data_IF_883139954642
#
_entry.id   IF_883139954642
#
_cell.length_a   1.000
_cell.length_b   1.000
_cell.length_c   1.000
_cell.angle_alpha   90.00
_cell.angle_beta   90.00
_cell.angle_gamma   90.00
#
_symmetry.space_group_name_H-M   'P 1'
#
loop_
_entity.id
_entity.type
_entity.pdbx_description
1 polymer ?
#
# COMPACT_ATOMS: atom_id res chain seq x y z
N UNK A 1 -10.33 6.10 62.06
CA UNK A 1 -10.69 7.76 62.75
C UNK A 1 -8.95 8.07 63.11
N UNK A 2 -8.21 8.76 62.94
CA UNK A 2 -8.60 9.88 61.58
C UNK A 2 -6.70 9.91 60.52
N UNK A 3 -6.85 10.90 59.65
CA UNK A 3 -5.55 11.28 58.59
C UNK A 3 -6.54 12.67 58.30
N UNK A 4 -4.75 13.60 58.16
CA UNK A 4 -3.59 14.07 58.31
C UNK A 4 -3.00 15.12 59.01
N UNK A 5 -2.18 15.75 58.84
CA UNK A 5 -1.47 16.40 58.16
C UNK A 5 0.60 16.49 57.77
N UNK A 6 1.14 16.99 57.10
CA UNK A 6 1.33 17.06 55.77
C UNK A 6 2.37 16.91 55.02
N UNK A 7 2.84 17.95 53.72
CA UNK A 7 3.72 18.18 53.48
C UNK A 7 4.66 19.19 53.21
N UNK A 8 5.92 19.38 53.48
CA UNK A 8 6.72 20.34 53.16
C UNK A 8 7.78 19.91 52.68
N UNK A 9 8.27 20.68 51.32
CA UNK A 9 9.17 20.62 50.36
C UNK A 9 10.11 22.10 50.63
N UNK A 10 11.90 21.69 50.64
CA UNK A 10 13.10 22.28 50.32
C UNK A 10 13.71 22.28 51.56
N UNK A 11 14.65 21.60 51.82
CA UNK A 11 16.18 21.57 52.41
C UNK A 11 16.85 20.56 51.37
N UNK A 12 18.33 20.53 50.61
CA UNK A 12 18.93 21.97 51.20
C UNK A 12 20.38 20.52 51.42
N UNK A 13 21.90 21.32 50.74
CA UNK A 13 22.95 20.55 50.69
C UNK A 13 23.31 19.14 50.19
N UNK A 14 24.15 18.92 49.57
CA UNK A 14 26.19 19.65 48.69
C UNK A 14 26.91 18.40 49.49
N UNK A 15 27.31 18.02 49.21
CA UNK A 15 27.81 17.84 47.62
C UNK A 15 30.11 17.32 47.44
N UNK A 16 30.73 17.21 46.51
CA UNK A 16 31.66 16.51 46.19
C UNK A 16 32.44 15.66 46.70
N UNK A 17 33.44 14.72 46.79
CA UNK A 17 34.29 14.54 45.52
C UNK A 17 34.79 13.41 44.79
N UNK A 18 35.81 12.91 44.03
CA UNK A 18 36.71 13.34 44.18
C UNK A 18 37.07 12.59 41.92
N UNK A 19 38.47 12.96 42.14
CA UNK A 19 38.76 12.96 40.23
C UNK A 19 39.87 11.79 40.89
N UNK A 20 40.37 10.90 39.18
CA UNK A 20 41.33 10.65 38.51
C UNK A 20 41.62 10.40 37.76
N UNK A 21 43.41 10.78 37.55
CA UNK A 21 43.57 10.93 35.68
C UNK A 21 44.92 9.65 35.56
N UNK A 22 45.27 9.11 34.62
CA UNK A 22 46.46 8.32 34.47
C UNK A 22 46.86 8.06 32.89
N UNK A 23 47.81 8.00 32.49
CA UNK A 23 48.50 8.60 30.83
C UNK A 23 49.84 8.13 30.69
N UNK A 24 49.99 8.15 29.22
CA UNK A 24 51.43 7.93 28.86
C UNK A 24 51.81 6.33 28.35
N UNK A 25 51.68 5.93 27.23
CA UNK A 25 52.94 5.54 25.99
C UNK A 25 52.37 5.70 25.16
N UNK A 26 54.46 6.04 24.15
CA UNK A 26 54.15 6.43 22.90
C UNK A 26 54.96 5.70 22.54
N UNK A 27 54.92 4.51 21.16
CA UNK A 27 55.68 4.09 20.43
C UNK A 27 55.73 4.10 19.10
N UNK A 28 56.71 5.14 18.63
CA UNK A 28 57.42 5.26 17.06
C UNK A 28 58.57 3.94 16.85
N UNK A 29 59.00 3.46 16.03
CA UNK A 29 58.76 3.79 14.49
C UNK A 29 59.24 2.58 13.81
N UNK A 30 58.69 2.38 12.63
CA UNK A 30 59.83 1.68 11.66
C UNK A 30 58.94 1.64 10.49
N UNK A 31 59.84 2.17 9.20
CA UNK A 31 59.48 2.28 7.72
C UNK A 31 60.73 1.39 7.08
N UNK A 32 60.20 0.67 6.43
CA UNK A 32 61.14 -0.28 5.43
C UNK A 32 59.86 -0.40 4.15
N UNK A 33 60.45 0.33 3.12
CA UNK A 33 60.04 -0.72 1.46
C UNK A 33 61.12 -2.05 1.40
N UNK A 34 59.96 -3.36 1.06
CA UNK A 34 60.59 -3.53 -0.47
C UNK A 34 59.39 -4.25 -0.90
N UNK A 35 59.58 -4.96 -2.15
CA UNK A 35 58.32 -5.64 -2.99
C UNK A 35 58.23 -7.14 -3.26
N UNK A 36 57.22 -7.07 -3.05
CA UNK A 36 56.81 -8.85 -3.27
C UNK A 36 55.86 -9.11 -3.39
N UNK A 37 55.84 -9.89 -4.00
CA UNK A 37 54.64 -10.85 -5.53
C UNK A 37 53.39 -11.79 -4.90
N UNK A 38 52.42 -10.51 -5.15
CA UNK A 38 51.07 -12.25 -5.91
C UNK A 38 50.65 -12.83 -4.95
N UNK A 39 50.16 -12.70 -3.51
CA UNK A 39 49.29 -13.26 -3.13
C UNK A 39 47.65 -13.01 -3.69
N UNK A 40 47.38 -14.42 -3.72
CA UNK A 40 45.58 -13.98 -4.50
C UNK A 40 44.68 -13.74 -3.05
N UNK A 41 44.35 -12.36 -2.64
CA UNK A 41 44.00 -12.27 -1.27
C UNK A 41 42.14 -11.86 -1.83
N UNK A 42 41.47 -13.37 -1.82
CA UNK A 42 40.44 -13.37 -1.16
C UNK A 42 39.84 -13.00 -0.23
N UNK A 43 40.28 -11.35 0.34
CA UNK A 43 39.64 -10.94 1.85
C UNK A 43 38.35 -11.24 1.88
N UNK A 44 38.12 -11.88 2.98
CA UNK A 44 36.74 -12.29 3.51
C UNK A 44 36.26 -11.22 5.11
N UNK A 45 36.47 -10.40 3.96
CA UNK A 45 35.49 -9.37 4.95
C UNK A 45 35.68 -8.17 5.06
N UNK A 46 34.34 -7.32 4.93
CA UNK A 46 34.35 -5.71 5.15
C UNK A 46 34.73 -4.87 3.63
N UNK A 47 34.55 -5.40 2.77
CA UNK A 47 33.94 -4.02 1.80
C UNK A 47 32.68 -4.50 0.40
N UNK A 48 31.86 -4.41 1.03
CA UNK A 48 30.49 -4.27 -0.25
C UNK A 48 29.42 -3.75 0.35
N UNK A 49 28.88 -2.56 0.03
CA UNK A 49 27.38 -2.09 0.55
C UNK A 49 26.70 -2.51 -0.16
N UNK A 50 25.81 -3.57 0.26
CA UNK A 50 24.73 -3.97 -0.83
C UNK A 50 23.55 -2.67 -1.06
N UNK A 51 24.30 -1.67 -1.85
CA UNK A 51 23.48 -0.22 -2.47
C UNK A 51 22.23 -0.58 -3.42
N UNK A 52 21.40 -1.34 -2.59
CA UNK A 52 20.12 -1.28 -3.62
C UNK A 52 18.99 -0.35 -3.29
N UNK A 53 17.98 -0.56 -4.37
CA UNK A 53 17.12 0.76 -4.09
C UNK A 53 16.02 -0.07 -3.70
N UNK A 54 15.61 -0.33 -1.98
CA UNK A 54 13.85 -0.70 -1.95
C UNK A 54 13.00 0.22 -2.69
N UNK A 55 11.50 -0.06 -3.32
CA UNK A 55 10.62 0.60 -3.59
C UNK A 55 9.31 -0.43 -3.40
N UNK A 56 8.51 0.35 -2.41
CA UNK A 56 7.24 -0.03 -1.81
C UNK A 56 6.06 0.94 -2.76
N UNK A 57 5.47 0.63 -3.03
CA UNK A 57 4.05 1.09 -4.07
C UNK A 57 3.08 0.22 -4.59
N UNK A 58 2.54 0.69 -5.21
CA UNK A 58 1.60 0.38 -6.59
C UNK A 58 2.24 -0.04 -7.82
N UNK A 59 2.36 -1.23 -8.14
CA UNK A 59 2.55 -1.66 -9.59
C UNK A 59 1.45 -0.83 -10.38
N UNK A 60 1.83 0.00 -11.51
CA UNK A 60 1.32 0.88 -11.96
C UNK A 60 1.38 0.20 -13.47
N UNK A 61 2.22 -0.53 -14.30
CA UNK A 61 2.30 -1.09 -15.69
C UNK A 61 3.13 -2.00 -16.21
N UNK A 62 3.12 -3.06 -17.04
CA UNK A 62 4.28 -4.11 -17.48
C UNK A 62 4.74 -3.29 -18.73
N UNK A 63 5.62 -4.78 -18.95
CA UNK A 63 6.86 -4.67 -19.71
C UNK A 63 8.23 -4.72 -18.89
N UNK A 64 8.26 -3.60 -18.10
CA UNK A 64 9.06 -4.05 -16.78
C UNK A 64 7.81 -3.83 -15.57
N UNK A 65 8.23 -3.93 -14.58
CA UNK A 65 6.98 -3.90 -13.32
C UNK A 65 7.50 -1.83 -13.33
N UNK A 66 6.79 -0.86 -13.16
CA UNK A 66 7.02 -0.04 -13.34
C UNK A 66 6.29 0.23 -11.53
N UNK A 67 6.77 0.93 -10.63
CA UNK A 67 6.45 1.57 -9.31
C UNK A 67 7.09 2.83 -9.22
N UNK A 68 6.12 3.47 -8.21
CA UNK A 68 6.70 4.67 -7.66
C UNK A 68 7.34 5.54 -9.36
N UNK A 69 7.05 5.42 -10.23
CA UNK A 69 7.76 5.88 -11.77
C UNK A 69 8.65 4.91 -12.00
N UNK A 70 9.30 4.72 -10.85
CA UNK A 70 10.74 4.07 -11.43
C UNK A 70 10.75 3.00 -12.25
N UNK A 71 11.19 2.25 -13.26
CA UNK A 71 11.05 1.11 -13.75
C UNK A 71 12.16 0.04 -13.67
N UNK A 72 11.73 -1.17 -12.98
CA UNK A 72 12.36 -2.17 -12.62
C UNK A 72 12.36 -3.50 -13.53
N UNK A 73 13.40 -3.89 -13.95
CA UNK A 73 13.56 -5.18 -14.87
C UNK A 73 13.83 -6.24 -13.82
N UNK A 74 12.59 -7.43 -14.38
CA UNK A 74 12.87 -8.92 -13.62
C UNK A 74 13.36 -9.79 -14.84
N UNK A 75 13.73 -10.76 -13.76
CA UNK A 75 13.76 -12.06 -14.57
C UNK A 75 12.58 -12.90 -14.58
N UNK A 76 12.42 -13.51 -15.29
CA UNK A 76 11.52 -14.88 -15.85
C UNK A 76 10.93 -15.53 -14.52
N UNK A 77 11.78 -15.83 -13.58
CA UNK A 77 12.23 -16.60 -12.35
C UNK A 77 12.44 -15.87 -11.34
N UNK A 78 12.50 -14.71 -11.20
CA UNK A 78 12.75 -14.05 -10.04
C UNK A 78 11.97 -14.44 -9.00
N UNK A 79 12.12 -15.00 -7.52
CA UNK A 79 11.10 -14.85 -6.54
C UNK A 79 9.91 -14.10 -6.19
N UNK A 80 8.86 -14.45 -6.10
CA UNK A 80 7.61 -13.64 -6.46
C UNK A 80 7.15 -14.61 -5.04
N UNK A 81 6.69 -13.26 -4.11
CA UNK A 81 5.68 -13.64 -3.30
C UNK A 81 4.49 -13.16 -3.17
N UNK A 82 3.27 -13.60 -2.88
CA UNK A 82 2.37 -12.74 -2.56
C UNK A 82 1.69 -13.27 -1.57
N UNK A 83 1.01 -12.35 -0.31
CA UNK A 83 0.73 -12.47 1.22
C UNK A 83 1.90 -13.77 1.62
N UNK A 84 3.57 -13.68 1.52
CA UNK A 84 4.14 -14.75 2.13
C UNK A 84 3.86 -15.95 1.53
N UNK A 85 3.27 -16.36 0.21
CA UNK A 85 2.94 -17.32 -0.09
C UNK A 85 3.99 -17.35 -1.61
N UNK A 86 4.66 -18.45 -1.65
CA UNK A 86 5.08 -18.28 -3.31
C UNK A 86 4.77 -18.36 -4.78
N UNK A 87 5.16 -17.72 -5.46
CA UNK A 87 4.21 -17.13 -6.37
C UNK A 87 5.09 -17.48 -7.61
N UNK A 88 4.52 -16.99 -8.79
CA UNK A 88 5.48 -16.64 -10.25
C UNK A 88 4.65 -15.25 -10.89
N UNK A 89 6.17 -14.60 -11.59
CA UNK A 89 5.61 -13.47 -12.31
C UNK A 89 4.22 -13.39 -12.90
N UNK A 90 3.66 -14.34 -13.57
CA UNK A 90 2.51 -14.19 -13.60
C UNK A 90 0.94 -14.20 -13.08
N UNK A 91 1.42 -13.96 -11.77
CA UNK A 91 0.28 -13.85 -10.85
C UNK A 91 0.64 -11.71 -10.39
N UNK A 92 1.32 -11.52 -11.03
CA UNK A 92 1.45 -9.64 -10.56
C UNK A 92 0.62 -8.97 -11.68
N UNK A 93 -0.10 -8.26 -10.82
CA UNK A 93 -1.37 -7.14 -11.14
C UNK A 93 -1.16 -5.93 -11.17
N UNK A 94 -1.28 -5.31 -12.04
CA UNK A 94 -1.45 -3.58 -12.39
C UNK A 94 -2.48 -3.51 -10.82
N UNK A 95 -2.17 -2.62 -10.15
CA UNK A 95 -2.78 -1.91 -8.79
C UNK A 95 -2.63 -3.10 -7.79
N UNK A 96 -1.76 -3.91 -7.89
CA UNK A 96 -0.77 -4.43 -6.62
C UNK A 96 -0.08 -3.62 -5.63
N UNK A 97 -0.19 -3.49 -4.29
CA UNK A 97 1.08 -3.32 -3.36
C UNK A 97 2.23 -3.72 -3.86
N UNK A 98 3.27 -3.69 -3.81
CA UNK A 98 4.76 -4.45 -4.24
C UNK A 98 5.55 -3.65 -3.53
N UNK A 99 6.77 -4.66 -3.07
CA UNK A 99 8.01 -4.28 -2.20
C UNK A 99 9.04 -5.00 -2.94
N UNK A 100 9.83 -4.13 -3.51
CA UNK A 100 10.54 -4.73 -5.00
C UNK A 100 12.42 -4.05 -3.74
N UNK A 101 13.35 -5.27 -3.82
CA UNK A 101 14.60 -5.00 -3.08
C UNK A 101 15.40 -5.10 -4.88
N UNK A 102 15.53 -3.76 -5.60
CA UNK A 102 16.46 -3.34 -6.88
C UNK A 102 17.97 -3.35 -6.68
N UNK A 103 18.62 -3.70 -7.72
CA UNK A 103 19.75 -3.33 -7.30
C UNK A 103 19.91 -2.06 -8.84
N UNK A 104 20.81 -1.68 -8.86
CA UNK A 104 20.98 -0.24 -9.75
C UNK A 104 22.49 -1.29 -10.63
N UNK A 105 22.34 -1.42 -11.87
CA UNK A 105 23.63 -1.98 -12.77
C UNK A 105 24.56 -0.95 -13.42
N UNK A 106 25.61 -0.89 -14.27
CA UNK A 106 26.54 0.07 -14.59
C UNK A 106 25.42 0.85 -15.87
N UNK A 107 25.13 0.29 -16.23
CA UNK A 107 23.89 1.01 -17.17
C UNK A 107 22.91 2.00 -16.80
N UNK A 108 22.68 1.81 -15.04
CA UNK A 108 22.08 3.00 -14.05
C UNK A 108 20.63 1.79 -14.28
N UNK A 109 20.38 0.83 -14.86
CA UNK A 109 18.89 0.67 -14.80
C UNK A 109 18.86 -0.33 -13.76
N UNK A 110 17.66 -0.10 -12.95
CA UNK A 110 17.28 -1.41 -11.95
C UNK A 110 16.88 -2.74 -12.55
N UNK A 111 17.34 -3.73 -11.72
CA UNK A 111 17.06 -4.75 -11.81
C UNK A 111 16.72 -5.26 -10.06
N UNK A 112 15.86 -6.48 -10.45
CA UNK A 112 14.89 -6.69 -9.04
C UNK A 112 16.07 -7.84 -8.93
N UNK A 113 16.11 -8.36 -7.56
CA UNK A 113 16.62 -9.83 -7.13
C UNK A 113 15.38 -10.69 -6.10
N UNK A 114 14.08 -10.17 -5.97
CA UNK A 114 12.90 -10.01 -5.28
C UNK A 114 11.87 -9.10 -5.32
N UNK A 115 10.47 -10.03 -5.30
CA UNK A 115 9.23 -9.08 -5.37
C UNK A 115 8.26 -9.67 -4.27
N UNK A 116 8.16 -8.92 -3.37
CA UNK A 116 6.98 -9.33 -2.68
C UNK A 116 5.65 -8.66 -2.27
N UNK A 117 4.69 -8.98 -2.82
CA UNK A 117 3.27 -8.34 -2.93
C UNK A 117 2.62 -8.39 -1.83
N UNK A 118 2.21 -7.70 -0.97
CA UNK A 118 1.29 -7.46 0.15
C UNK A 118 -0.43 -6.76 -0.05
N UNK A 119 -1.22 -7.69 0.25
CA UNK A 119 -2.62 -7.09 0.54
C UNK A 119 -2.90 -6.53 2.41
N UNK A 120 -3.62 -5.35 1.95
CA UNK A 120 -4.19 -4.40 3.38
C UNK A 120 -4.59 -5.58 4.39
N UNK A 121 -5.91 -6.15 3.53
CA UNK A 121 -6.27 -6.99 4.12
C UNK A 121 -7.25 -8.28 3.22
N UNK A 122 -7.32 -9.60 3.49
CA UNK A 122 -7.78 -10.17 2.73
C UNK A 122 -9.05 -11.23 3.30
N UNK A 123 -10.19 -11.56 2.52
CA UNK A 123 -11.44 -12.20 3.88
C UNK A 123 -12.63 -12.21 2.56
N UNK A 124 -13.78 -12.24 3.26
CA UNK A 124 -15.02 -12.16 3.38
C UNK A 124 -15.65 -10.57 2.93
N UNK A 125 -16.26 -10.31 2.31
CA UNK A 125 -16.95 -8.75 2.24
C UNK A 125 -18.09 -9.07 2.90
N UNK A 126 -17.83 -8.05 4.00
CA UNK A 126 -18.83 -7.76 4.92
C UNK A 126 -20.09 -7.25 4.38
N UNK A 127 -19.88 -5.89 3.71
CA UNK A 127 -20.65 -4.71 3.32
C UNK A 127 -20.18 -4.71 2.10
N UNK A 128 -20.87 -4.11 1.34
CA UNK A 128 -20.96 -3.22 0.14
C UNK A 128 -21.66 -1.98 0.25
N UNK A 129 -21.40 -0.98 -0.53
CA UNK A 129 -21.77 0.22 -0.84
C UNK A 129 -21.48 1.08 -1.87
N UNK A 130 -21.64 2.31 -2.37
CA UNK A 130 -21.38 3.17 -3.65
C UNK A 130 -20.46 3.40 -3.38
N UNK A 131 -19.08 2.87 -3.75
CA UNK A 131 -17.68 3.19 -3.63
C UNK A 131 -16.89 2.25 -2.73
N UNK A 132 -17.89 1.67 -2.01
CA UNK A 132 -16.82 1.19 -0.69
C UNK A 132 -17.44 -0.12 -0.21
N UNK A 133 -16.39 -0.92 -0.07
CA UNK A 133 -16.40 -2.47 0.56
C UNK A 133 -16.45 -2.34 1.95
N UNK A 134 -16.32 -3.05 3.29
CA UNK A 134 -16.39 -3.31 4.38
C UNK A 134 -15.41 -5.05 4.20
N UNK A 135 -14.42 -4.99 4.65
CA UNK A 135 -13.74 -6.27 4.61
C UNK A 135 -13.17 -6.80 5.83
N UNK A 136 -13.05 -7.69 6.52
CA UNK A 136 -12.93 -8.13 8.19
C UNK A 136 -12.54 -6.79 9.02
N UNK A 137 -13.70 -6.00 9.21
CA UNK A 137 -13.70 -4.91 9.70
C UNK A 137 -13.05 -3.46 9.49
N UNK A 138 -12.74 -3.30 7.85
CA UNK A 138 -12.02 -2.44 7.38
C UNK A 138 -12.49 -1.79 6.34
N UNK A 139 -12.44 -0.32 6.12
CA UNK A 139 -13.26 0.38 5.62
C UNK A 139 -12.50 0.46 4.08
N UNK A 140 -12.91 0.23 2.79
CA UNK A 140 -12.59 0.25 1.81
C UNK A 140 -13.08 1.03 0.83
N UNK A 141 -12.29 2.30 0.52
CA UNK A 141 -12.73 2.71 -0.51
C UNK A 141 -11.98 2.68 -2.09
N UNK A 142 -13.39 1.47 -2.62
CA UNK A 142 -12.78 0.80 -4.19
C UNK A 142 -14.16 1.32 -4.96
N UNK A 143 -14.01 1.92 -6.29
CA UNK A 143 -14.77 2.62 -6.82
C UNK A 143 -14.89 0.85 -8.07
N UNK A 144 -16.21 1.11 -8.47
CA UNK A 144 -16.22 -0.42 -9.60
C UNK A 144 -17.54 -1.07 -9.03
N UNK A 145 -18.05 -1.71 -9.67
CA UNK A 145 -19.19 -2.46 -10.03
C UNK A 145 -19.71 -3.55 -10.61
N UNK A 146 -18.47 -4.57 -10.25
CA UNK A 146 -18.19 -6.10 -11.08
C UNK A 146 -18.92 -6.55 -9.78
N UNK A 147 -20.22 -7.71 -11.15
CA UNK A 147 -20.77 -8.73 -10.31
C UNK A 147 -20.47 -9.54 -9.29
N UNK A 148 -19.00 -9.72 -8.77
CA UNK A 148 -18.68 -10.70 -8.04
C UNK A 148 -18.65 -9.68 -6.59
N UNK A 149 -19.30 -8.83 -6.40
CA UNK A 149 -19.13 -7.29 -5.20
C UNK A 149 -20.08 -7.36 -4.61
N UNK A 150 -20.41 -8.89 -3.84
CA UNK A 150 -21.44 -8.88 -2.92
C UNK A 150 -20.80 -9.64 -1.88
N UNK A 151 -21.48 -9.79 -0.16
CA UNK A 151 -21.38 -10.28 0.51
C UNK A 151 -21.03 -11.48 0.77
N UNK A 152 -20.09 -12.00 1.75
CA UNK A 152 -19.28 -12.95 1.70
C UNK A 152 -18.76 -13.56 -0.04
N UNK A 153 -18.14 -12.73 -0.66
CA UNK A 153 -17.16 -13.55 -1.62
C UNK A 153 -15.84 -12.81 -0.97
N UNK A 154 -15.03 -14.11 -1.10
CA UNK A 154 -13.65 -13.87 -0.52
C UNK A 154 -13.17 -12.83 -1.69
N UNK A 155 -12.14 -11.99 -1.00
CA UNK A 155 -11.12 -11.03 -2.16
C UNK A 155 -10.01 -10.85 -0.76
N UNK A 156 -8.33 -10.38 -2.00
CA UNK A 156 -7.61 -9.92 -1.37
C UNK A 156 -7.38 -8.07 -1.37
N UNK A 157 -7.51 -7.19 -1.05
CA UNK A 157 -7.74 -5.69 -0.90
C UNK A 157 -5.78 -5.48 -0.91
N UNK A 158 -5.80 -4.49 -2.25
CA UNK A 158 -4.47 -3.99 -2.45
C UNK A 158 -4.51 -2.43 -2.22
N UNK A 159 -3.78 -1.79 -1.96
CA UNK A 159 -3.93 -0.33 -1.59
C UNK A 159 -3.10 0.44 -0.68
N UNK A 160 -3.23 2.03 -0.41
CA UNK A 160 -2.87 2.05 -0.01
C UNK A 160 -3.40 3.00 1.54
N UNK A 161 -3.16 2.30 2.70
CA UNK A 161 -3.82 2.66 4.01
C UNK A 161 -3.49 4.43 4.19
N UNK A 162 -4.53 5.12 4.79
CA UNK A 162 -5.27 6.48 5.45
C UNK A 162 -5.08 6.78 6.62
N UNK A 163 -4.71 7.97 7.04
CA UNK A 163 -4.42 8.11 8.66
C UNK A 163 -5.59 8.07 9.49
N UNK A 164 -7.13 7.75 8.84
CA UNK A 164 -7.69 7.80 9.32
C UNK A 164 -8.17 5.78 9.72
N UNK A 165 -7.21 5.20 8.63
CA UNK A 165 -7.41 3.58 8.63
C UNK A 165 -7.99 3.25 7.32
N UNK A 166 -8.99 3.58 6.61
CA UNK A 166 -9.74 3.48 5.41
C UNK A 166 -8.43 3.05 4.39
N UNK A 167 -8.85 1.92 3.65
CA UNK A 167 -8.03 1.63 2.39
C UNK A 167 -8.30 2.08 1.14
N UNK A 168 -7.80 2.97 0.84
CA UNK A 168 -7.70 3.25 -0.75
C UNK A 168 -7.73 2.06 -1.57
N UNK A 169 -8.06 1.06 -2.46
CA UNK A 169 -7.82 0.16 -3.22
C UNK A 169 -7.52 0.45 -4.23
N UNK A 170 -6.28 -0.28 -4.78
CA UNK A 170 -5.48 -0.05 -6.30
C UNK A 170 -6.21 -1.18 -6.91
N UNK A 171 -6.67 -2.38 -6.15
CA UNK A 171 -6.71 -3.26 -6.77
C UNK A 171 -7.91 -4.31 -5.45
N UNK A 172 -8.70 -4.91 -6.08
CA UNK A 172 -9.75 -5.82 -5.10
C UNK A 172 -9.90 -6.90 -5.89
N UNK A 173 -9.23 -8.31 -5.70
CA UNK A 173 -8.86 -9.16 -6.45
C UNK A 173 -9.81 -10.36 -5.61
N UNK A 174 -10.58 -11.06 -6.71
CA UNK A 174 -11.05 -11.98 -5.60
C UNK A 174 -10.20 -13.44 -6.17
N UNK A 175 -10.78 -13.92 -4.69
CA UNK A 175 -9.64 -15.60 -4.55
C UNK A 175 -11.06 -16.40 -4.20
N UNK A 176 -10.48 -17.63 -4.65
CA UNK A 176 -10.86 -18.79 -3.66
C UNK A 176 -10.88 -18.54 -2.27
N UNK A 177 -11.25 -19.05 -1.04
CA UNK A 177 -11.50 -19.19 0.40
C UNK A 177 -9.55 -18.93 0.82
N UNK A 178 -9.48 -18.30 1.57
CA UNK A 178 -7.77 -18.43 1.96
C UNK A 178 -8.10 -18.15 3.34
N UNK A 179 -6.71 -18.34 4.28
CA UNK A 179 -7.16 -17.75 5.50
C UNK A 179 -7.21 -16.55 5.48
N UNK A 180 -7.83 -15.98 6.44
CA UNK A 180 -8.01 -14.36 6.62
C UNK A 180 -6.87 -13.67 7.01
N UNK A 181 -6.38 -12.85 6.31
CA UNK A 181 -5.31 -12.14 6.73
C UNK A 181 -5.52 -10.39 6.20
N UNK A 182 -4.82 -10.01 7.90
CA UNK A 182 -4.91 -8.43 7.65
C UNK A 182 -3.74 -8.31 8.48
N UNK A 183 -3.21 -6.76 7.55
CA UNK A 183 -1.84 -6.16 7.55
C UNK A 183 -1.98 -4.45 7.95
N UNK A 184 -1.93 -4.08 9.35
CA UNK A 184 -2.03 -2.47 9.77
C UNK A 184 -1.25 -2.71 11.18
N UNK A 185 -1.40 -1.76 12.03
CA UNK A 185 -1.05 -1.50 13.27
C UNK A 185 -2.05 -1.69 13.92
N UNK A 186 -1.48 -2.49 14.91
CA UNK A 186 -2.14 -3.16 16.30
C UNK A 186 -2.40 -1.86 17.18
N UNK A 187 -3.39 -1.22 17.42
CA UNK A 187 -4.39 -0.76 18.42
C UNK A 187 -4.95 -1.13 20.01
N UNK A 188 -4.87 -0.67 21.05
CA UNK A 188 -5.74 -0.94 21.90
C UNK A 188 -6.83 0.01 22.21
N UNK A 189 -7.98 -0.28 22.82
CA UNK A 189 -9.04 0.16 23.29
C UNK A 189 -9.22 0.09 23.81
N UNK A 190 -10.78 -0.11 24.74
CA UNK A 190 -11.54 -0.25 25.87
C UNK A 190 -11.97 -1.75 25.81
N UNK A 191 -11.93 -2.41 24.35
CA UNK A 191 -12.71 -3.99 23.42
C UNK A 191 -11.58 -4.62 23.94
N UNK A 192 -10.35 -3.90 23.74
CA UNK A 192 -8.94 -5.08 23.47
C UNK A 192 -7.74 -4.40 22.49
N UNK A 193 -7.29 -5.64 21.80
CA UNK A 193 -6.57 -5.10 20.64
C UNK A 193 -6.90 -5.20 19.20
N UNK A 194 -6.66 -4.27 18.34
CA UNK A 194 -7.42 -4.53 17.25
C UNK A 194 -6.28 -3.83 16.07
N UNK A 195 -7.06 -4.21 14.90
CA UNK A 195 -6.49 -2.96 13.68
C UNK A 195 -7.26 -2.94 12.82
N UNK A 196 -7.71 -1.28 12.29
CA UNK A 196 -9.19 -0.57 12.35
C UNK A 196 -10.37 -1.61 12.92
N UNK A 197 -11.03 -1.56 12.45
CA UNK A 197 -12.34 -2.32 13.41
C UNK A 197 -12.42 -3.77 13.15
N UNK A 198 -11.06 -4.50 13.13
CA UNK A 198 -11.10 -6.15 13.82
C UNK A 198 -10.40 -6.22 14.86
N UNK A 199 -11.22 -6.73 15.93
CA UNK A 199 -10.60 -7.41 17.39
C UNK A 199 -9.80 -8.75 16.99
N UNK A 200 -8.39 -8.72 18.23
CA UNK A 200 -7.50 -9.96 17.82
C UNK A 200 -7.72 -10.44 19.02
N UNK A 201 -7.76 -11.90 18.95
CA UNK A 201 -7.59 -12.81 20.18
C UNK A 201 -6.50 -13.19 19.72
N UNK A 202 -5.62 -13.77 21.35
CA UNK A 202 -4.19 -13.94 20.81
C UNK A 202 -3.11 -13.74 21.03
N UNK A 203 -2.87 -12.40 21.19
CA UNK A 203 -1.77 -11.10 20.66
C UNK A 203 -1.33 -10.97 21.94
N UNK A 204 -0.33 -10.81 21.73
CA UNK A 204 0.65 -10.04 22.76
C UNK A 204 0.71 -8.69 22.44
N UNK A 205 0.53 -7.78 24.05
CA UNK A 205 -0.14 -6.11 24.43
C UNK A 205 1.92 -5.75 23.71
N UNK A 206 2.69 -6.36 23.83
CA UNK A 206 3.79 -6.07 23.47
C UNK A 206 4.15 -5.44 22.41
N UNK A 207 3.35 -5.52 21.03
CA UNK A 207 2.80 -5.50 19.94
C UNK A 207 1.77 -4.24 19.18
N UNK A 208 1.43 -4.03 20.69
CA UNK A 208 0.66 -2.37 20.97
C UNK A 208 1.34 -1.31 19.67
N UNK A 209 0.84 -0.71 19.07
CA UNK A 209 1.58 0.27 18.36
C UNK A 209 2.69 -0.06 16.99
N UNK A 210 3.02 -0.89 17.10
CA UNK A 210 3.67 -1.96 15.61
C UNK A 210 2.52 -2.01 14.56
N UNK A 211 3.10 -2.05 13.34
CA UNK A 211 3.30 -2.92 12.09
C UNK A 211 2.89 -4.31 12.01
N UNK A 212 1.77 -5.16 11.82
CA UNK A 212 2.06 -7.04 11.82
C UNK A 212 0.76 -7.22 10.87
N UNK A 213 1.17 -8.49 10.51
CA UNK A 213 0.33 -9.16 9.53
C UNK A 213 0.01 -10.00 10.47
N UNK A 214 -1.44 -10.32 10.45
CA UNK A 214 -2.02 -11.48 11.39
C UNK A 214 -3.16 -12.21 10.27
N UNK A 215 -2.92 -13.39 10.76
CA UNK A 215 -3.53 -14.61 9.69
C UNK A 215 -4.48 -15.09 11.03
N UNK A 216 -5.65 -15.98 10.55
CA UNK A 216 -6.70 -16.26 11.78
C UNK A 216 -7.98 -16.95 11.02
N UNK A 217 -8.93 -17.20 12.20
CA UNK A 217 -10.17 -17.30 11.26
C UNK A 217 -10.54 -16.36 12.31
N UNK A 218 -11.62 -15.77 11.66
CA UNK A 218 -12.78 -14.58 11.47
C UNK A 218 -14.13 -14.79 12.72
N UNK A 219 -14.39 -14.59 13.35
CA UNK A 219 -16.02 -14.78 13.93
C UNK A 219 -16.69 -13.53 14.78
N UNK A 220 -17.91 -13.14 14.50
CA UNK A 220 -18.44 -11.82 15.06
C UNK A 220 -17.32 -10.53 15.24
N UNK A 221 -16.52 -10.44 13.94
CA UNK A 221 -16.01 -8.86 14.41
C UNK A 221 -14.50 -9.67 15.01
N UNK A 222 -14.11 -10.96 15.33
CA UNK A 222 -13.14 -10.90 16.53
C UNK A 222 -12.64 -12.33 15.66
N UNK A 223 -11.14 -11.77 15.26
CA UNK A 223 -9.88 -12.62 14.55
C UNK A 223 -9.33 -13.52 15.94
N UNK A 224 -9.70 -14.81 16.05
CA UNK A 224 -8.32 -15.80 16.56
C UNK A 224 -7.27 -15.68 15.85
N UNK A 225 -6.13 -15.14 15.88
CA UNK A 225 -5.16 -15.38 15.50
C UNK A 225 -4.24 -16.41 15.67
N UNK A 226 -3.99 -17.65 14.42
CA UNK A 226 -3.26 -18.31 14.68
C UNK A 226 -1.51 -17.92 14.18
N UNK A 227 -1.75 -16.71 13.20
CA UNK A 227 -0.02 -16.42 12.82
C UNK A 227 -0.23 -14.80 13.27
N UNK A 228 0.85 -14.71 13.56
CA UNK A 228 1.33 -13.43 13.40
C UNK A 228 2.88 -12.78 13.02
N UNK A 229 3.06 -11.81 12.09
CA UNK A 229 4.46 -11.47 11.64
C UNK A 229 4.68 -10.12 11.98
N UNK A 230 5.44 -9.71 12.22
CA UNK A 230 6.21 -8.22 12.03
C UNK A 230 5.83 -7.71 10.55
N UNK A 231 5.09 -6.37 10.42
CA UNK A 231 5.26 -6.09 9.16
C UNK A 231 5.60 -5.07 8.82
N UNK A 232 7.13 -5.03 8.97
CA UNK A 232 8.29 -3.78 9.04
C UNK A 232 9.21 -3.88 7.92
N UNK A 233 9.77 -2.99 7.55
CA UNK A 233 10.72 -2.35 6.37
C UNK A 233 11.79 -2.81 6.89
N UNK A 234 12.46 -3.77 7.30
CA UNK A 234 13.75 -4.23 7.97
C UNK A 234 14.20 -4.99 6.88
N UNK A 235 13.50 -5.76 5.99
CA UNK A 235 14.00 -6.37 4.85
C UNK A 235 14.92 -5.36 3.91
N UNK A 236 14.61 -4.06 3.87
CA UNK A 236 15.22 -2.94 3.21
C UNK A 236 16.68 -2.08 4.43
N UNK A 237 16.77 -2.41 5.32
CA UNK A 237 17.57 -2.16 5.97
C UNK A 237 18.79 -2.10 5.80
N UNK A 238 19.59 -3.07 5.08
CA UNK A 238 20.58 -2.47 4.22
C UNK A 238 20.76 -1.92 3.00
N UNK A 239 19.29 -1.50 1.99
CA UNK A 239 19.25 -0.94 0.85
C UNK A 239 19.66 0.91 1.03
N UNK A 240 20.46 1.29 0.16
CA UNK A 240 21.25 2.66 0.40
C UNK A 240 20.24 3.60 -0.34
N UNK A 241 18.76 3.46 -0.74
CA UNK A 241 17.92 3.80 -0.59
C UNK A 241 16.21 3.32 -0.41
N UNK A 242 15.34 3.93 -0.12
CA UNK A 242 14.04 3.63 -0.15
C UNK A 242 13.01 4.39 -0.77
N UNK A 243 12.07 4.03 -1.43
CA UNK A 243 11.25 4.90 -2.02
C UNK A 243 9.81 4.48 -1.93
N UNK A 244 9.17 4.56 -0.52
CA UNK A 244 8.21 4.61 -0.24
C UNK A 244 6.82 5.61 -0.51
N UNK A 245 5.89 4.75 -1.29
CA UNK A 245 4.26 5.54 -1.63
C UNK A 245 3.64 5.15 0.05
N UNK A 246 2.85 6.06 -0.33
CA UNK A 246 1.45 6.00 0.82
C UNK A 246 0.67 7.30 1.27
N UNK A 247 -0.05 7.49 1.78
CA UNK A 247 -0.70 8.47 2.67
C UNK A 247 -0.23 8.86 3.87
N UNK A 248 0.28 10.10 3.68
CA UNK A 248 1.66 10.81 4.87
C UNK A 248 0.20 11.83 5.50
N UNK A 249 0.50 11.88 7.17
CA UNK A 249 0.19 13.55 7.74
C UNK A 249 1.69 13.30 8.25
N UNK A 250 1.94 15.03 8.32
CA UNK A 250 3.16 15.40 9.22
C UNK A 250 2.54 15.28 10.78
N UNK A 251 3.44 14.97 11.62
CA UNK A 251 3.22 15.57 12.94
C UNK A 251 4.52 15.63 13.68
N UNK A 252 4.68 17.01 14.12
CA UNK A 252 5.68 17.38 14.63
C UNK A 252 6.81 17.13 13.54
N UNK A 253 8.13 16.71 13.70
CA UNK A 253 9.32 16.06 12.68
C UNK A 253 9.13 14.93 12.22
N UNK A 254 8.25 14.54 12.01
CA UNK A 254 8.13 13.17 11.48
C UNK A 254 6.89 12.98 10.22
N UNK A 255 6.76 12.47 9.36
CA UNK A 255 5.60 11.82 8.47
C UNK A 255 5.21 10.58 8.62
N UNK A 256 4.08 10.30 9.39
CA UNK A 256 3.19 9.24 9.81
C UNK A 256 2.77 8.56 8.11
N UNK A 257 2.58 7.52 8.00
CA UNK A 257 2.16 6.94 7.03
C UNK A 257 0.86 6.34 7.49
N UNK A 258 -0.56 6.47 6.73
CA UNK A 258 -1.66 5.86 7.54
C UNK A 258 -1.63 4.02 7.45
N UNK A 259 -0.50 3.65 6.79
CA UNK A 259 -0.17 2.32 6.60
C UNK A 259 0.62 1.70 8.13
N UNK A 260 0.97 2.79 8.58
CA UNK A 260 1.99 2.92 10.01
C UNK A 260 3.57 3.08 10.34
N UNK A 261 3.98 3.16 8.75
CA UNK A 261 5.66 3.59 9.38
C UNK A 261 5.87 5.26 9.35
N UNK A 262 6.85 5.22 9.88
CA UNK A 262 7.17 6.64 10.12
C UNK A 262 8.57 6.89 9.55
N UNK A 263 8.63 8.31 9.23
CA UNK A 263 9.97 8.68 8.73
C UNK A 263 10.15 10.03 9.30
N UNK A 264 11.21 10.01 10.16
CA UNK A 264 11.71 11.41 10.29
C UNK A 264 11.97 12.18 9.03
N UNK A 265 11.57 13.75 9.11
CA UNK A 265 11.84 14.65 7.97
C UNK A 265 11.76 15.98 8.78
N UNK A 266 13.25 16.26 8.55
CA UNK A 266 14.10 17.52 8.72
C UNK A 266 13.67 18.44 7.42
N UNK A 267 12.81 17.94 6.33
CA UNK A 267 12.68 19.03 4.91
C UNK A 267 11.88 20.05 5.34
N UNK A 268 11.61 20.98 4.45
CA UNK A 268 10.36 22.22 4.72
C UNK A 268 9.01 20.98 4.15
N UNK A 269 8.93 20.08 3.76
CA UNK A 269 7.67 19.34 3.29
C UNK A 269 6.88 19.65 4.31
N UNK A 270 5.47 20.64 4.06
CA UNK A 270 4.82 20.92 4.91
C UNK A 270 3.14 20.76 4.43
N UNK A 271 2.53 19.48 4.24
CA UNK A 271 1.11 19.32 3.69
C UNK A 271 0.23 20.23 4.47
N UNK A 272 -0.76 20.43 4.17
CA UNK A 272 -1.82 21.05 4.72
C UNK A 272 -2.95 20.12 5.29
N UNK A 273 -2.70 18.85 5.05
CA UNK A 273 -3.21 18.22 5.62
C UNK A 273 -2.85 16.50 5.28
N UNK A 274 -3.55 15.11 5.05
CA UNK A 274 -3.23 14.31 4.53
C UNK A 274 -3.05 14.49 3.10
N UNK A 275 -1.80 13.80 2.60
CA UNK A 275 -1.39 13.54 1.21
C UNK A 275 -0.73 12.98 0.76
N UNK A 276 -0.99 12.06 -0.38
CA UNK A 276 -0.32 10.85 -1.23
C UNK A 276 0.77 11.51 -1.64
N UNK A 277 2.30 11.08 -1.14
CA UNK A 277 3.61 10.79 -1.35
C UNK A 277 4.22 9.76 -1.51
N UNK A 278 5.62 9.44 -2.22
CA UNK A 278 6.68 9.01 -2.69
C UNK A 278 7.54 9.92 -1.44
N UNK A 279 7.71 9.29 -0.49
CA UNK A 279 8.63 9.50 0.28
C UNK A 279 10.13 8.83 0.03
N UNK A 280 11.29 9.85 -0.55
CA UNK A 280 12.77 9.11 -0.74
C UNK A 280 13.23 9.19 0.69
N UNK A 281 14.11 8.20 1.11
CA UNK A 281 14.40 7.93 2.62
C UNK A 281 15.45 6.99 2.70
N UNK A 282 16.87 7.27 3.32
CA UNK A 282 17.00 6.14 4.15
C UNK A 282 16.90 5.21 5.19
N UNK A 283 17.48 3.80 5.46
CA UNK A 283 16.38 3.53 6.23
C UNK A 283 17.43 3.58 7.13
N UNK A 284 16.88 3.48 8.82
CA UNK A 284 17.94 4.08 10.07
C UNK A 284 18.25 2.82 10.52
N UNK A 285 17.94 1.12 9.99
CA UNK A 285 18.47 0.67 10.56
C UNK A 285 17.68 -0.46 12.02
N UNK A 286 16.85 0.29 12.75
CA UNK A 286 15.61 0.20 13.53
C UNK A 286 14.79 -0.02 12.57
N UNK A 287 14.24 0.14 11.57
CA UNK A 287 13.09 0.21 10.85
C UNK A 287 11.92 1.30 10.88
N UNK A 288 13.06 2.64 11.61
CA UNK A 288 12.17 3.56 10.68
C UNK A 288 13.12 4.33 9.86
N UNK A 289 12.26 5.38 9.25
CA UNK A 289 13.08 6.07 7.93
C UNK A 289 13.85 7.41 8.15
N UNK A 290 14.64 8.12 7.37
CA UNK A 290 15.21 9.24 7.45
C UNK A 290 14.65 9.64 6.12
N UNK A 291 14.27 10.82 6.06
CA UNK A 291 13.48 11.55 4.62
C UNK A 291 15.05 12.26 4.16
N UNK A 292 15.04 12.05 2.70
CA UNK A 292 15.73 12.90 1.91
C UNK A 292 15.43 13.56 0.73
N UNK A 293 13.84 13.12 0.64
CA UNK A 293 13.15 13.78 -0.57
C UNK A 293 11.26 13.79 -0.14
N UNK A 294 10.76 14.15 -0.62
CA UNK A 294 8.84 14.47 -0.56
C UNK A 294 8.41 14.53 -2.15
N UNK A 295 7.96 13.65 -2.98
CA UNK A 295 7.30 14.08 -4.49
C UNK A 295 5.84 13.57 -3.88
N UNK A 296 4.60 15.19 -4.20
CA UNK A 296 4.04 14.78 -3.74
C UNK A 296 3.52 13.78 -5.09
N UNK A 297 1.95 12.86 -5.01
CA UNK A 297 1.82 12.14 -6.19
C UNK A 297 0.34 12.58 -6.22
N UNK A 298 -0.46 13.30 -7.49
CA UNK A 298 -1.59 13.73 -7.71
C UNK A 298 -2.63 12.79 -8.91
N UNK A 299 -1.56 11.54 -8.89
CA UNK A 299 -2.63 10.90 -9.72
C UNK A 299 -2.23 9.37 -9.26
N UNK A 300 -3.68 8.35 -9.82
CA UNK A 300 -3.79 7.15 -9.61
C UNK A 300 -3.77 6.39 -10.22
N UNK A 301 -2.82 5.36 -9.84
CA UNK A 301 -2.76 3.88 -11.07
C UNK A 301 -4.08 3.59 -11.08
N UNK A 302 -4.86 3.61 -12.32
CA UNK A 302 -6.13 3.61 -12.21
C UNK A 302 -6.96 4.86 -12.78
N UNK A 303 -6.76 5.92 -12.60
CA UNK A 303 -7.41 7.03 -12.66
C UNK A 303 -7.94 7.39 -14.10
N UNK A 304 -7.85 6.50 -15.42
CA UNK A 304 -8.12 6.88 -16.60
C UNK A 304 -10.13 6.25 -16.46
N UNK A 305 -10.54 6.45 -15.06
CA UNK A 305 -11.94 6.12 -15.49
C UNK A 305 -12.96 7.63 -14.47
N UNK A 306 -12.68 8.21 -15.20
CA UNK A 306 -13.56 9.07 -14.80
C UNK A 306 -14.63 9.63 -16.10
N UNK A 307 -15.85 9.79 -16.03
CA UNK A 307 -16.67 10.82 -15.25
C UNK A 307 -16.70 12.56 -15.55
N UNK A 308 -18.02 12.60 -16.35
CA UNK A 308 -18.26 14.03 -17.35
C UNK A 308 -17.41 14.94 -16.50
N UNK A 309 -17.02 15.12 -17.84
CA UNK A 309 -15.51 16.27 -17.68
C UNK A 309 -16.31 17.94 -17.39
N UNK A 310 -16.12 18.27 -16.05
CA UNK A 310 -16.05 20.15 -15.59
C UNK A 310 -15.67 20.32 -16.85
N UNK A 311 -16.07 21.63 -17.20
CA UNK A 311 -15.49 22.70 -18.34
C UNK A 311 -14.30 23.37 -17.60
N UNK A 312 -13.06 23.49 -18.28
CA UNK A 312 -11.84 24.26 -17.91
C UNK A 312 -12.77 25.38 -17.35
N UNK A 313 -11.87 25.85 -16.09
CA UNK A 313 -12.35 27.34 -15.46
C UNK A 313 -11.40 27.73 -16.17
N UNK A 314 -11.86 29.17 -17.04
CA UNK A 314 -10.86 30.27 -17.34
C UNK A 314 -10.21 30.99 -17.04
N UNK A 315 -9.43 31.60 -16.91
CA UNK A 315 -8.10 32.28 -16.42
C UNK A 315 -8.60 33.58 -16.52
N UNK A 316 -9.31 34.65 -15.38
CA UNK A 316 -9.60 35.87 -16.14
C UNK A 316 -7.96 36.40 -15.50
N UNK A 317 -7.78 37.71 -16.01
CA UNK A 317 -6.93 38.44 -16.22
C UNK A 317 -6.62 39.12 -15.34
N UNK A 318 -5.41 39.26 -14.04
CA UNK A 318 -5.35 39.95 -13.03
C UNK A 318 -5.86 41.51 -13.39
N UNK A 319 -6.32 42.46 -12.12
CA UNK A 319 -6.29 43.57 -12.51
C UNK A 319 -5.59 44.27 -11.16
N UNK A 320 -4.43 45.32 -10.90
CA UNK A 320 -3.72 45.46 -10.18
C UNK A 320 -4.95 47.13 -9.85
N UNK A 321 -4.31 47.43 -8.56
CA UNK A 321 -5.00 48.77 -7.97
C UNK A 321 -4.60 49.62 -8.42
N UNK A 322 -5.82 50.65 -8.70
CA UNK A 322 -5.65 52.17 -8.97
C UNK A 322 -6.50 52.93 -8.67
N UNK A 323 -7.02 54.19 -8.02
CA UNK A 323 -7.89 54.80 -7.98
C UNK A 323 -7.76 56.34 -8.11
N UNK A 324 -8.30 56.82 -7.59
CA UNK A 324 -9.56 57.85 -7.76
C UNK A 324 -10.06 58.77 -8.07
N UNK A 325 -11.49 58.80 -8.50
CA UNK A 325 -12.33 60.36 -8.25
C UNK A 325 -13.52 60.06 -8.26
N UNK A 326 -14.51 60.99 -6.97
CA UNK A 326 -15.41 61.50 -7.29
C UNK A 326 -17.27 61.36 -7.76
N UNK A 327 -18.13 62.03 -7.13
CA UNK A 327 -19.45 60.79 -7.23
C UNK A 327 -20.86 62.62 -8.26
N UNK A 328 -21.58 61.86 -8.14
CA UNK A 328 -23.14 62.09 -8.39
C UNK A 328 -24.11 61.06 -8.44
N UNK A 329 -25.53 61.90 -8.17
CA UNK A 329 -26.67 62.19 -8.42
C UNK A 329 -27.64 60.88 -7.52
N UNK A 330 -28.20 61.68 -6.52
CA UNK A 330 -29.04 61.69 -5.69
C UNK A 330 -30.96 61.45 -6.21
N UNK A 331 -31.54 60.95 -6.08
CA UNK A 331 -32.95 61.69 -5.76
C UNK A 331 -33.84 60.38 -5.42
N UNK A 332 -35.00 60.70 -4.59
CA UNK A 332 -35.38 59.95 -3.86
C UNK A 332 -36.61 58.69 -4.20
N UNK A 333 -37.82 58.49 -3.30
CA UNK A 333 -38.44 57.69 -3.62
C UNK A 333 -40.36 58.09 -3.88
N UNK A 334 -40.57 57.13 -4.31
CA UNK A 334 -42.35 57.18 -4.47
C UNK A 334 -43.02 55.60 -4.68
N UNK A 335 -44.02 55.38 -4.01
CA UNK A 335 -45.11 54.11 -3.76
C UNK A 335 -46.91 55.29 -3.81
N UNK A 336 -47.56 54.65 -3.73
CA UNK A 336 -47.78 52.87 -3.23
C UNK A 336 -49.52 52.47 -4.61
N UNK A 337 -49.90 50.99 -4.07
CA UNK A 337 -50.95 50.72 -4.23
C UNK A 337 -51.32 50.07 -5.69
N UNK A 338 -52.32 49.07 -5.83
CA UNK A 338 -52.81 48.72 -5.07
C UNK A 338 -54.12 47.47 -5.43
N UNK A 339 -55.10 46.78 -4.18
CA UNK A 339 -56.03 46.07 -4.59
C UNK A 339 -55.82 44.74 -5.72
N UNK A 340 -56.85 43.32 -5.27
CA UNK A 340 -57.46 42.45 -5.92
C UNK A 340 -58.95 42.83 -5.61
N UNK A 341 -59.53 41.13 -5.91
CA UNK A 341 -59.33 39.87 -5.57
C UNK A 341 -60.47 38.83 -6.79
N UNK A 342 -60.02 37.76 -6.38
CA UNK A 342 -61.40 35.91 -6.72
C UNK A 342 -60.75 36.01 -8.49
N UNK A 343 -61.82 35.40 -9.07
CA UNK A 343 -62.64 33.79 -8.49
C UNK A 343 -62.36 33.61 -9.37
N UNK A 344 -63.26 32.14 -9.32
CA UNK A 344 -63.19 30.52 -9.75
C UNK A 344 -64.09 29.91 -10.91
N UNK A 345 -63.43 28.57 -11.57
CA UNK A 345 -64.32 27.27 -11.23
C UNK A 345 -64.40 26.92 -13.24
N UNK A 346 -65.11 25.50 -13.08
CA UNK A 346 -65.36 24.38 -13.66
C UNK A 346 -64.78 23.72 -14.84
N UNK A 347 -64.69 22.02 -14.39
CA UNK A 347 -65.27 21.08 -14.86
C UNK A 347 -65.68 20.43 -16.39
N UNK A 348 -65.60 19.22 -16.36
CA UNK A 348 -66.23 18.87 -17.60
C UNK A 348 -64.94 18.30 -18.69
N UNK A 349 -64.62 16.91 -18.95
CA UNK A 349 -65.53 15.74 -19.19
C UNK A 349 -65.74 14.68 -20.22
N UNK A 350 -65.64 13.66 -19.46
CA UNK A 350 -65.80 12.28 -20.73
C UNK A 350 -64.66 11.83 -21.00
N UNK A 351 -64.58 10.50 -21.60
CA UNK A 351 -63.78 9.34 -22.02
C UNK A 351 -64.49 8.08 -22.86
N UNK A 352 -63.64 6.76 -23.27
CA UNK A 352 -62.82 6.61 -24.17
C UNK A 352 -63.39 5.98 -25.53
N UNK A 353 -62.30 5.74 -26.45
CA UNK A 353 -62.07 4.32 -26.44
C UNK A 353 -60.33 4.47 -26.71
N UNK A 354 -59.54 3.11 -27.24
CA UNK A 354 -59.88 1.96 -27.17
C UNK A 354 -58.96 1.36 -28.06
N UNK A 355 -58.03 0.55 -28.06
CA UNK A 355 -57.25 0.24 -29.00
C UNK A 355 -56.61 -1.10 -28.62
N UNK A 356 -55.97 -2.23 -29.86
CA UNK A 356 -55.53 -3.35 -29.60
C UNK A 356 -53.62 -3.90 -29.85
N UNK A 357 -52.91 -5.25 -29.68
CA UNK A 357 -52.12 -5.49 -29.55
C UNK A 357 -52.04 -5.90 -31.44
N UNK A 358 -50.92 -6.82 -32.15
CA UNK A 358 -49.56 -7.11 -31.24
C UNK A 358 -48.04 -7.37 -32.31
N UNK A 359 -47.20 -7.52 -31.78
CA UNK A 359 -45.85 -8.23 -32.92
C UNK A 359 -44.90 -7.51 -32.24
N UNK A 360 -43.34 -7.91 -32.72
CA UNK A 360 -43.53 -9.43 -33.43
C UNK A 360 -42.14 -8.78 -33.78
N UNK A 361 -40.43 -9.21 -33.34
CA UNK A 361 -39.36 -9.66 -33.89
C UNK A 361 -38.90 -8.54 -34.51
N UNK A 362 -37.58 -8.47 -35.06
CA UNK A 362 -36.23 -9.67 -35.88
C UNK A 362 -34.98 -9.63 -34.70
N UNK A 363 -34.21 -10.26 -35.25
CA UNK A 363 -32.79 -10.56 -35.06
C UNK A 363 -31.63 -9.75 -36.46
N UNK A 364 -30.41 -9.03 -35.76
CA UNK A 364 -29.27 -9.15 -36.54
C UNK A 364 -28.66 -10.12 -37.63
N UNK A 365 -27.84 -9.80 -38.46
CA UNK A 365 -27.07 -10.90 -38.92
C UNK A 365 -25.75 -11.47 -38.65
N UNK A 366 -25.35 -12.44 -39.46
CA UNK A 366 -24.10 -13.10 -39.09
C UNK A 366 -23.27 -12.67 -39.98
N UNK A 367 -21.78 -12.58 -40.43
CA UNK A 367 -20.89 -13.36 -41.11
C UNK A 367 -19.54 -14.43 -40.97
N UNK A 368 -19.42 -14.59 -42.68
CA UNK A 368 -17.84 -15.08 -42.11
C UNK A 368 -16.86 -14.73 -43.08
N UNK A 369 -15.94 -15.51 -42.82
CA UNK A 369 -15.26 -16.84 -41.90
C UNK A 369 -14.08 -17.33 -42.99
N UNK A 370 -13.00 -17.85 -42.23
CA UNK A 370 -12.14 -18.72 -42.37
C UNK A 370 -11.17 -18.04 -43.25
N UNK A 371 -9.78 -18.50 -43.36
CA UNK A 371 -8.99 -20.04 -42.81
C UNK A 371 -7.83 -19.86 -42.11
N UNK A 372 -7.02 -20.91 -41.64
CA UNK A 372 -5.39 -21.34 -41.72
C UNK A 372 -5.50 -21.63 -40.47
N UNK A 373 -5.45 -22.85 -39.97
CA UNK A 373 -4.53 -23.48 -38.76
C UNK A 373 -3.80 -25.04 -39.23
N UNK A 374 -3.25 -25.48 -38.94
CA UNK A 374 -2.37 -26.52 -38.79
C UNK A 374 -3.03 -27.57 -38.10
N UNK A 375 -2.90 -29.00 -38.56
CA UNK A 375 -3.70 -30.36 -37.67
C UNK A 375 -2.53 -30.38 -36.54
N UNK A 376 -3.26 -31.40 -35.81
CA UNK A 376 -2.20 -32.02 -34.82
C UNK A 376 -1.55 -33.53 -35.18
N UNK A 377 -0.65 -33.97 -35.56
CA UNK A 377 -0.64 -35.52 -35.82
C UNK A 377 -0.51 -36.08 -34.91
N UNK A 378 -0.89 -37.53 -34.90
CA UNK A 378 -1.15 -38.26 -33.84
C UNK A 378 -0.39 -39.68 -34.72
N UNK A 379 -0.14 -40.60 -33.44
CA UNK A 379 -0.20 -42.16 -33.74
C UNK A 379 1.59 -42.97 -34.41
N UNK A 380 2.17 -43.33 -34.11
CA UNK A 380 3.61 -43.72 -34.38
C UNK A 380 4.06 -44.56 -33.48
N UNK A 381 4.24 -45.83 -33.12
CA UNK A 381 4.88 -46.96 -32.05
C UNK A 381 5.34 -47.52 -32.69
N UNK A 382 6.95 -47.75 -32.28
CA UNK A 382 7.94 -48.88 -32.00
C UNK A 382 8.44 -49.28 -30.91
N UNK A 383 9.19 -49.69 -30.36
CA UNK A 383 8.97 -51.33 -31.11
C UNK A 383 10.50 -51.50 -30.86
N UNK A 384 11.16 -51.62 -29.82
CA UNK A 384 12.77 -52.45 -29.12
C UNK A 384 12.74 -52.89 -27.95
N UNK A 385 13.92 -54.07 -27.89
CA UNK A 385 13.55 -54.87 -27.36
C UNK A 385 15.32 -55.50 -26.41
N UNK A 386 15.33 -55.47 -24.73
CA UNK A 386 16.20 -55.80 -24.42
C UNK A 386 17.29 -55.16 -23.68
N UNK A 387 17.84 -55.07 -22.61
CA UNK A 387 17.74 -56.70 -22.01
C UNK A 387 18.71 -56.78 -21.00
N UNK A 388 18.43 -57.88 -19.54
CA UNK A 388 19.87 -57.66 -19.32
C UNK A 388 20.06 -57.02 -18.10
N UNK A 389 20.97 -57.53 -16.57
CA UNK A 389 21.59 -56.94 -15.75
C UNK A 389 20.28 -56.52 -14.30
N UNK A 390 20.30 -57.13 -12.89
CA UNK A 390 21.11 -58.32 -12.31
C UNK A 390 21.72 -58.22 -11.11
N UNK A 391 21.50 -58.51 -10.20
CA UNK A 391 21.33 -58.33 -8.40
C UNK A 391 21.72 -57.32 -7.86
N UNK A 392 21.61 -57.27 -6.53
CA UNK A 392 21.73 -58.16 -5.81
C UNK A 392 21.92 -57.70 -4.09
N UNK A 393 21.75 -57.96 -3.59
CA UNK A 393 22.09 -58.31 -2.23
C UNK A 393 21.97 -56.39 -1.43
N UNK A 394 21.73 -55.78 -0.58
CA UNK A 394 21.70 -56.44 0.90
C UNK A 394 21.09 -54.85 1.92
N UNK A 395 20.93 -55.07 3.16
CA UNK A 395 20.68 -55.98 4.04
C UNK A 395 21.85 -55.81 4.86
N UNK A 396 21.33 -54.69 6.03
CA UNK A 396 22.21 -53.69 7.14
C UNK A 396 21.59 -52.68 7.64
N UNK A 397 20.60 -53.46 8.71
CA UNK A 397 20.33 -53.31 10.02
C UNK A 397 21.46 -52.90 10.97
N UNK A 398 21.51 -52.24 11.99
CA UNK A 398 21.97 -52.23 13.04
C UNK A 398 22.34 -51.14 13.58
N UNK A 399 22.09 -51.46 15.00
CA UNK A 399 21.86 -50.49 16.56
C UNK A 399 23.24 -50.75 17.19
N UNK A 400 23.20 -49.76 17.48
CA UNK A 400 24.05 -49.07 19.22
C UNK A 400 24.07 -47.77 18.86
#
# INVERSE_FOLDING_TARGET
>A
MTRPPLLSRRALLTGLWLAGSSALAWGQTRKGNDQGLGGTGISGGQDQGMGGTGIVGVIQRFGSIFVNGERVSYAPNVPVWIDGEAASVKALKIGQLARVLARRDAGGTLSTARIDVVSEVAGPIEAVRPGELTVLGQTVVSPGQESWRKVGTDVAVFGLRRSDGVIVASLVDPRTATASRISGLVVRDRSGLSIGGLRLAGVDQALVGRRVQAEGRVAQGMMQVARIRPDDLKEFARASRLLVEGYVLRVDNELRFGSGYVARDNSRFQPSGETRVVVDAVPDGAGGLRVEAVQAVSRFPGESVSGPQAPPRSQGPMQGPGGPNNPGGARGPGAPGGQGPAGPGRDGGMSPPGGSNPGGAPNPPGFGGSPGGPPPAGGGGFGGQGGFGGGGGGGGGGRR
#
